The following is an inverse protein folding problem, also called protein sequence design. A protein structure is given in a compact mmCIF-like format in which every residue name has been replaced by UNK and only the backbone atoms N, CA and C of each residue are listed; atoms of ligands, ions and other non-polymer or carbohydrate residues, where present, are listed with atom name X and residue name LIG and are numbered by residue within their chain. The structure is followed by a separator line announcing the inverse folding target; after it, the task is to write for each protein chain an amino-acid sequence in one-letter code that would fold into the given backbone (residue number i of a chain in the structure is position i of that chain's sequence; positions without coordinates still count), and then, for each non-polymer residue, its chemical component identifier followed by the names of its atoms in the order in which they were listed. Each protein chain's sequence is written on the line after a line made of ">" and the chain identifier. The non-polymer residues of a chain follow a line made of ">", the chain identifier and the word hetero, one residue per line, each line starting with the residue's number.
data_IF_791991563471
#
_entry.id   IF_791991563471
#
_cell.length_a   1.000
_cell.length_b   1.000
_cell.length_c   1.000
_cell.angle_alpha   90.00
_cell.angle_beta   90.00
_cell.angle_gamma   90.00
#
_symmetry.space_group_name_H-M   'P 1'
#
loop_
_entity.id
_entity.type
_entity.pdbx_description
1 polymer ?
#
# COMPACT_ATOMS: atom_id res chain seq x y z
N UNK A 1 28.15 -0.52 10.07
CA UNK A 1 27.51 -1.43 9.93
C UNK A 1 25.94 -1.45 8.75
N UNK A 2 26.24 -2.48 7.96
CA UNK A 2 25.32 -2.60 6.94
C UNK A 2 23.44 -2.71 7.24
N UNK A 3 23.01 -1.59 7.40
CA UNK A 3 21.39 -1.78 7.84
C UNK A 3 20.47 -2.43 7.40
N UNK A 4 20.56 -2.77 6.03
CA UNK A 4 20.15 -3.63 5.08
C UNK A 4 20.21 -4.89 4.82
N UNK A 5 19.22 -5.77 4.75
CA UNK A 5 19.44 -7.20 4.12
C UNK A 5 20.02 -7.58 3.50
N UNK A 6 20.49 -9.19 4.01
CA UNK A 6 21.18 -9.37 2.45
C UNK A 6 20.73 -9.78 1.56
N UNK A 7 20.97 -9.44 0.22
CA UNK A 7 20.87 -9.26 -1.03
C UNK A 7 19.85 -8.55 -1.26
N UNK A 8 19.56 -7.36 -0.53
CA UNK A 8 18.33 -5.42 -0.93
C UNK A 8 18.83 -5.21 -2.04
N UNK A 9 18.39 -5.22 -2.70
CA UNK A 9 18.17 -4.14 -3.73
C UNK A 9 17.13 -2.79 -3.81
N UNK A 10 18.14 -1.62 -3.56
CA UNK A 10 17.46 -0.28 -2.87
C UNK A 10 16.18 -0.16 -3.91
N UNK A 11 17.02 -0.38 -5.39
CA UNK A 11 16.14 -0.05 -6.98
C UNK A 11 14.78 -0.24 -6.80
N UNK A 12 15.14 -2.10 -6.92
CA UNK A 12 13.47 -2.60 -6.74
C UNK A 12 12.78 -2.07 -5.49
N UNK A 13 12.74 -2.24 -4.28
CA UNK A 13 12.07 -1.67 -3.55
C UNK A 13 11.78 0.02 -3.51
N UNK A 14 12.01 0.45 -4.33
CA UNK A 14 11.94 2.17 -4.52
C UNK A 14 10.65 2.18 -5.76
N UNK A 15 11.09 1.48 -6.82
CA UNK A 15 10.15 1.10 -8.07
C UNK A 15 8.96 0.77 -7.20
N UNK A 16 9.07 -0.52 -6.45
CA UNK A 16 8.21 -1.36 -6.06
C UNK A 16 6.93 0.02 -5.24
N UNK A 17 7.58 0.86 -4.65
CA UNK A 17 7.18 1.58 -3.93
C UNK A 17 5.79 3.00 -4.84
N UNK A 18 6.96 3.57 -5.54
CA UNK A 18 6.35 3.92 -6.74
C UNK A 18 5.26 3.66 -7.23
N UNK A 19 4.99 2.42 -7.80
CA UNK A 19 3.84 1.16 -8.31
C UNK A 19 3.08 1.07 -7.08
N UNK A 20 2.69 0.88 -6.18
CA UNK A 20 1.99 1.01 -5.03
C UNK A 20 1.68 1.65 -4.55
N UNK A 21 2.25 3.28 -4.44
CA UNK A 21 1.92 4.53 -4.10
C UNK A 21 0.67 4.96 -5.61
N UNK A 22 1.27 4.59 -6.55
CA UNK A 22 0.11 5.30 -7.47
C UNK A 22 -1.01 4.14 -7.86
N UNK A 23 -1.01 2.89 -7.22
CA UNK A 23 -1.65 1.92 -7.32
C UNK A 23 -2.99 2.58 -5.94
N UNK A 24 -2.30 2.81 -4.87
CA UNK A 24 -2.94 3.32 -3.80
C UNK A 24 -3.93 4.25 -3.91
N UNK A 25 -2.82 5.53 -4.59
CA UNK A 25 -4.02 6.73 -4.61
C UNK A 25 -5.10 6.57 -5.85
N UNK A 26 -4.77 5.71 -6.86
CA UNK A 26 -6.11 5.37 -7.52
C UNK A 26 -7.33 4.64 -6.87
N UNK A 27 -6.80 3.77 -6.08
CA UNK A 27 -7.86 2.55 -5.65
C UNK A 27 -8.50 3.36 -4.47
N UNK A 28 -7.50 4.48 -3.36
CA UNK A 28 -8.33 5.40 -2.78
C UNK A 28 -9.22 6.28 -2.81
N UNK A 29 -8.64 7.39 -3.79
CA UNK A 29 -10.23 7.65 -4.67
C UNK A 29 -11.12 6.91 -5.34
N UNK A 30 -11.33 5.98 -5.60
CA UNK A 30 -12.14 4.99 -5.95
C UNK A 30 -12.77 4.61 -5.11
N UNK A 31 -12.30 4.40 -4.00
CA UNK A 31 -13.17 3.86 -2.40
C UNK A 31 -13.87 5.00 -2.04
N UNK A 32 -13.29 6.66 -1.88
CA UNK A 32 -13.39 7.39 -1.32
C UNK A 32 -14.75 8.18 -2.18
N UNK A 33 -14.88 8.00 -3.91
CA UNK A 33 -15.82 8.43 -4.97
C UNK A 33 -17.19 7.16 -3.79
N UNK A 34 -16.75 6.02 -3.77
CA UNK A 34 -18.09 4.73 -3.64
C UNK A 34 -18.90 5.08 -2.37
N UNK A 35 -17.71 5.55 -1.52
CA UNK A 35 -18.32 6.01 0.16
C UNK A 35 -19.10 7.30 -0.24
N UNK A 36 -18.81 8.21 -0.90
CA UNK A 36 -19.76 9.21 -1.27
C UNK A 36 -21.07 8.96 -1.89
N UNK A 37 -20.82 7.50 -2.36
CA UNK A 37 -22.38 7.64 -4.09
C UNK A 37 -22.02 8.30 -5.05
N UNK A 38 -20.33 8.22 -5.42
CA UNK A 38 -20.34 9.31 -6.88
C UNK A 38 -19.63 8.12 -7.92
N UNK A 39 -18.97 7.06 -7.36
CA UNK A 39 -18.28 5.94 -7.83
C UNK A 39 -18.86 5.51 -9.84
N UNK A 40 -20.16 5.76 -10.01
CA UNK A 40 -20.71 5.14 -10.88
C UNK A 40 -21.05 3.71 -11.65
N UNK A 41 -20.74 2.82 -10.38
CA UNK A 41 -20.87 1.45 -10.46
C UNK A 41 -20.06 0.68 -11.30
N UNK A 42 -19.16 1.17 -11.78
CA UNK A 42 -18.73 0.32 -13.10
C UNK A 42 -17.69 -0.44 -12.13
N UNK A 43 -17.32 -2.25 -13.09
CA UNK A 43 -16.28 -3.48 -12.40
C UNK A 43 -14.89 -2.32 -11.98
N UNK A 44 -14.47 -1.35 -13.12
CA UNK A 44 -13.11 -1.05 -12.55
C UNK A 44 -13.10 -0.12 -11.28
N UNK A 45 -14.10 0.60 -11.38
CA UNK A 45 -13.92 1.35 -9.72
C UNK A 45 -14.22 0.54 -9.03
N UNK A 46 -15.44 -0.34 -8.96
CA UNK A 46 -15.34 -1.49 -7.80
C UNK A 46 -14.22 -2.23 -7.45
N UNK A 47 -13.92 -2.79 -8.37
CA UNK A 47 -12.13 -3.57 -8.53
C UNK A 47 -11.17 -2.50 -7.51
N UNK A 48 -11.00 -1.28 -7.68
CA UNK A 48 -10.09 -0.31 -7.13
C UNK A 48 -10.86 0.42 -5.59
N UNK A 49 -11.68 0.31 -5.70
CA UNK A 49 -12.27 0.65 -4.14
C UNK A 49 -11.85 -0.49 -3.47
N UNK A 50 -12.19 -1.93 -3.97
CA UNK A 50 -12.03 -3.37 -3.36
C UNK A 50 -10.55 -3.36 -2.88
N UNK A 51 -9.73 -2.92 -3.70
CA UNK A 51 -8.29 -2.68 -4.01
C UNK A 51 -8.04 -1.99 -2.68
N UNK A 52 -8.32 -0.79 -2.77
CA UNK A 52 -8.36 0.34 -1.61
C UNK A 52 -7.94 -0.86 0.10
N UNK A 53 -9.49 -1.40 -0.18
CA UNK A 53 -9.95 -2.06 1.66
C UNK A 53 -8.73 -3.28 1.65
N UNK A 54 -7.96 -3.88 0.66
CA UNK A 54 -6.32 -4.69 0.64
C UNK A 54 -5.41 -3.93 1.23
N UNK A 55 -4.83 -3.00 0.66
CA UNK A 55 -3.80 -1.84 0.40
C UNK A 55 -3.78 -0.64 1.57
N UNK A 56 -5.04 -0.78 2.26
CA UNK A 56 -5.33 -0.01 3.68
C UNK A 56 -4.23 -1.17 5.02
N UNK A 57 -4.82 -2.71 4.71
CA UNK A 57 -4.06 -3.28 5.73
C UNK A 57 -2.27 -3.21 6.10
N UNK A 58 -1.75 -3.83 6.91
CA UNK A 58 -2.18 -3.62 8.27
C UNK A 58 -2.12 -2.14 9.23
N UNK A 59 -1.62 -1.51 8.99
CA UNK A 59 -0.96 -0.13 9.92
C UNK A 59 -2.33 0.81 9.77
N UNK A 60 -2.45 1.25 8.85
CA UNK A 60 -4.68 2.12 8.46
C UNK A 60 -5.23 0.88 9.42
N UNK A 61 -5.50 -0.15 9.31
CA UNK A 61 -6.57 -1.19 10.11
C UNK A 61 -6.25 -1.39 11.01
N UNK A 62 -5.20 -1.71 11.32
CA UNK A 62 -4.70 -2.11 12.96
C UNK A 62 -5.09 -0.35 13.99
N UNK A 63 -4.63 0.26 13.37
CA UNK A 63 -4.72 2.15 14.35
C UNK A 63 -5.70 2.55 13.72
N UNK A 64 -6.66 1.89 13.31
CA UNK A 64 -7.89 2.81 12.79
C UNK A 64 -8.06 3.40 14.00
N UNK A 65 -8.34 3.16 15.10
CA UNK A 65 -8.68 3.95 16.55
C UNK A 65 -7.86 5.33 16.66
N UNK A 66 -6.70 5.36 16.81
CA UNK A 66 -5.75 6.11 17.01
C UNK A 66 -5.70 7.07 15.65
N UNK A 67 -5.88 6.69 14.65
CA UNK A 67 -6.30 7.72 13.52
C UNK A 67 -7.68 8.22 13.30
N UNK A 68 -8.30 8.04 13.98
CA UNK A 68 -9.71 8.68 14.05
C UNK A 68 -9.86 9.43 15.05
N UNK A 69 -8.77 9.27 15.96
CA UNK A 69 -8.65 10.40 17.32
C UNK A 69 -7.75 11.75 16.64
N UNK A 70 -6.71 11.12 16.00
CA UNK A 70 -5.62 11.95 15.33
C UNK A 70 -5.95 11.94 13.70
N UNK A 71 -6.79 12.91 12.93
CA UNK A 71 -6.74 12.72 11.19
C UNK A 71 -5.62 12.96 10.75
N UNK A 72 -4.29 13.64 11.46
CA UNK A 72 -3.09 14.08 10.95
C UNK A 72 -2.24 12.64 10.45
N UNK A 73 -2.72 11.53 11.33
CA UNK A 73 -1.80 9.88 10.68
C UNK A 73 -2.70 9.24 10.35
N UNK A 74 -3.60 9.74 9.38
CA UNK A 74 -4.63 8.88 8.13
C UNK A 74 -3.31 9.03 6.84
N UNK A 75 -2.75 9.87 6.11
CA UNK A 75 -1.91 9.17 5.38
C UNK A 75 0.03 9.23 5.42
N UNK A 76 -0.08 9.24 6.83
CA UNK A 76 1.35 8.68 7.40
C UNK A 76 1.40 7.19 7.77
N UNK A 77 -0.21 6.68 7.86
CA UNK A 77 -0.62 5.04 8.11
C UNK A 77 -0.40 4.44 6.63
N UNK A 78 -1.03 5.48 5.56
CA UNK A 78 -1.05 4.65 4.51
C UNK A 78 0.47 4.36 3.97
N UNK A 79 1.35 5.38 3.86
CA UNK A 79 2.66 5.29 3.71
C UNK A 79 3.52 4.06 3.90
N UNK A 80 3.07 3.82 5.78
CA UNK A 80 3.73 2.98 5.98
C UNK A 80 3.20 1.35 5.69
N UNK A 81 1.88 1.29 4.80
CA UNK A 81 1.39 0.38 4.09
C UNK A 81 2.32 0.04 2.90
N UNK A 82 2.39 1.15 2.44
CA UNK A 82 3.44 1.12 1.20
C UNK A 82 4.65 0.70 1.07
N UNK A 83 5.44 1.09 2.45
CA UNK A 83 6.71 1.08 2.53
C UNK A 83 6.61 -0.53 2.98
N UNK A 84 5.74 -1.12 3.63
CA UNK A 84 5.56 -2.76 4.10
C UNK A 84 5.76 -3.53 3.15
N UNK A 85 4.48 -2.71 1.86
CA UNK A 85 4.35 -3.64 0.65
C UNK A 85 5.37 -3.58 0.17
N UNK A 86 6.26 -2.71 -0.04
CA UNK A 86 7.25 -2.40 -0.99
C UNK A 86 8.61 -3.50 0.00
N UNK A 87 8.86 -3.43 1.06
CA UNK A 87 9.66 -4.15 0.93
C UNK A 87 9.31 -5.62 1.11
N UNK A 88 8.20 -6.00 1.63
CA UNK A 88 7.77 -7.81 1.42
C UNK A 88 7.67 -8.22 0.17
N UNK A 89 7.49 -7.27 -1.24
CA UNK A 89 7.38 -7.76 -2.31
C UNK A 89 9.24 -8.18 -2.84
N UNK A 90 10.36 -6.88 -2.14
CA UNK A 90 11.14 -7.05 -2.94
C UNK A 90 11.85 -8.25 -1.76
N UNK A 91 11.65 -8.49 -0.57
CA UNK A 91 12.17 -9.96 -0.08
C UNK A 91 11.77 -10.91 -0.47
N UNK A 92 10.28 -11.29 -1.13
CA UNK A 92 10.22 -12.38 -2.18
C UNK A 92 10.99 -12.43 -3.48
N UNK A 93 10.78 -11.28 -4.37
CA UNK A 93 12.11 -11.41 -4.91
C UNK A 93 13.47 -11.91 -4.74
N UNK A 94 13.99 -11.48 -3.80
CA UNK A 94 15.01 -11.85 -3.26
C UNK A 94 15.18 -13.25 -3.11
N UNK A 95 14.37 -13.80 -2.54
CA UNK A 95 13.67 -15.12 -2.34
C UNK A 95 13.71 -15.99 -3.10
N UNK A 96 13.07 -15.54 -4.47
CA UNK A 96 12.63 -16.51 -5.54
C UNK A 96 14.11 -16.26 -6.85
N UNK A 97 14.74 -15.42 -6.56
CA UNK A 97 15.94 -14.98 -7.19
C UNK A 97 16.96 -15.64 -7.05
N UNK A 98 17.67 -16.03 -5.68
CA UNK A 98 18.54 -16.99 -5.18
C UNK A 98 17.94 -18.83 -5.07
N UNK A 99 16.95 -18.55 -5.60
CA UNK A 99 16.14 -20.09 -5.86
C UNK A 99 16.72 -20.28 -7.30
N UNK A 100 16.89 -19.69 -8.13
CA UNK A 100 17.51 -19.76 -9.33
C UNK A 100 18.97 -19.65 -9.48
#
# INVERSE_FOLDING_TARGET
>A
MKILPKNFNPLAFITISLIIALLMFASFIAAFAEDEGTSGGGLLSTILAATFQILRFPFHTLFWGVITEYMALYFPALLLNIIFYSFAIERLIAFISKGR
#
